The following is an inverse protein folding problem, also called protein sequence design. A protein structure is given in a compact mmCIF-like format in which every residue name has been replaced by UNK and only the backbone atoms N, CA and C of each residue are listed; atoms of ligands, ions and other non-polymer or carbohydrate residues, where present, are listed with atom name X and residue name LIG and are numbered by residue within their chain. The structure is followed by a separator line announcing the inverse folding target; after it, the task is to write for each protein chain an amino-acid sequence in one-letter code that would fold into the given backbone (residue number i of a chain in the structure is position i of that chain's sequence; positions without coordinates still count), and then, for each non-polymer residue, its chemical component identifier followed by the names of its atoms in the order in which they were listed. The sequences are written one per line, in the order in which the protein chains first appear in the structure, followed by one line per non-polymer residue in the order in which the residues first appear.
data_IF_089798027343
#
_entry.id   IF_089798027343
#
_cell.length_a   1.000
_cell.length_b   1.000
_cell.length_c   1.000
_cell.angle_alpha   90.00
_cell.angle_beta   90.00
_cell.angle_gamma   90.00
#
_symmetry.space_group_name_H-M   'P 1'
#
loop_
_entity.id
_entity.type
_entity.pdbx_description
1 polymer ?
#
# COMPACT_ATOMS: atom_id res chain seq x y z
N UNK A 1 -7.05 -7.02 -31.75
CA UNK A 1 -7.07 -6.79 -30.82
C UNK A 1 -7.63 -5.35 -29.87
N UNK A 2 -8.37 -5.51 -28.74
CA UNK A 2 -8.75 -4.05 -28.17
C UNK A 2 -8.06 -4.57 -26.91
N UNK A 3 -7.03 -3.14 -26.10
CA UNK A 3 -6.52 -2.93 -25.27
C UNK A 3 -7.45 -1.78 -24.43
N UNK A 4 -7.78 -1.99 -23.38
CA UNK A 4 -8.31 -1.30 -22.09
C UNK A 4 -7.33 -1.12 -21.11
N UNK A 5 -6.78 0.39 -21.20
CA UNK A 5 -6.17 0.46 -19.89
C UNK A 5 -7.02 1.11 -18.72
N UNK A 6 -6.84 0.54 -17.70
CA UNK A 6 -7.61 1.33 -16.28
C UNK A 6 -7.57 3.09 -16.02
N UNK A 7 -8.14 3.86 -16.02
CA UNK A 7 -8.29 4.81 -15.78
C UNK A 7 -7.46 5.22 -14.90
N UNK A 8 -7.88 4.75 -13.64
CA UNK A 8 -6.92 4.59 -12.04
C UNK A 8 -5.39 4.40 -12.16
N UNK A 9 -4.64 3.25 -12.95
CA UNK A 9 -4.11 2.91 -12.85
C UNK A 9 -2.81 3.64 -13.09
N UNK A 10 -1.58 3.36 -12.08
CA UNK A 10 -0.55 4.42 -11.92
C UNK A 10 -0.64 5.24 -10.53
N UNK A 11 0.09 6.33 -10.00
CA UNK A 11 0.43 6.89 -8.86
C UNK A 11 -0.43 7.34 -8.58
N UNK A 12 -1.05 7.28 -6.85
CA UNK A 12 -1.82 7.41 -6.46
C UNK A 12 -1.17 9.05 -6.04
N UNK A 13 -2.41 9.81 -5.58
CA UNK A 13 -2.03 10.59 -4.87
C UNK A 13 -0.69 11.08 -3.56
N UNK A 14 -0.81 9.88 -2.58
CA UNK A 14 0.35 9.92 -1.68
C UNK A 14 1.17 9.65 -1.98
N UNK A 15 1.51 8.26 -3.18
CA UNK A 15 2.55 7.68 -3.94
C UNK A 15 2.85 8.98 -4.45
N UNK A 16 2.52 10.01 -5.30
CA UNK A 16 3.46 10.52 -6.17
C UNK A 16 3.76 12.01 -5.42
N UNK A 17 3.29 12.19 -4.34
CA UNK A 17 3.77 13.37 -3.36
C UNK A 17 5.18 12.55 -2.90
N UNK A 18 5.24 11.32 -2.02
CA UNK A 18 6.10 11.29 -1.09
C UNK A 18 6.95 10.84 -2.61
N UNK A 19 7.28 10.42 -3.82
CA UNK A 19 8.48 10.18 -5.06
C UNK A 19 8.93 11.47 -5.34
N UNK A 20 7.93 12.20 -5.44
CA UNK A 20 8.66 13.99 -5.99
C UNK A 20 9.34 14.61 -4.57
N UNK A 21 8.87 14.39 -3.64
CA UNK A 21 9.21 14.69 -2.60
C UNK A 21 10.80 14.30 -2.35
N UNK A 22 11.20 13.40 -2.77
CA UNK A 22 12.34 12.56 -2.77
C UNK A 22 13.29 13.31 -4.18
N UNK A 23 12.45 13.29 -5.22
CA UNK A 23 13.37 13.77 -6.35
C UNK A 23 13.24 15.40 -6.19
N UNK A 24 12.30 16.47 -5.40
CA UNK A 24 12.97 17.55 -5.28
C UNK A 24 14.20 17.54 -4.05
N UNK A 25 14.92 16.73 -2.91
CA UNK A 25 15.46 16.77 -2.11
C UNK A 25 16.96 16.50 -2.87
N UNK A 26 16.84 15.60 -3.48
CA UNK A 26 17.88 15.27 -4.57
C UNK A 26 18.68 16.06 -5.12
N UNK A 27 18.05 17.38 -5.20
CA UNK A 27 18.31 18.81 -5.99
C UNK A 27 19.26 19.34 -5.14
N UNK A 28 18.99 19.13 -4.19
CA UNK A 28 19.93 19.89 -2.66
C UNK A 28 21.13 19.41 -2.08
N UNK A 29 21.60 18.47 -2.67
CA UNK A 29 23.00 17.78 -2.49
C UNK A 29 23.57 17.48 -1.76
N UNK A 30 22.53 17.41 -0.07
CA UNK A 30 22.80 16.65 1.19
C UNK A 30 22.84 15.51 0.52
N UNK A 31 23.26 14.57 1.50
CA UNK A 31 23.58 13.19 1.91
C UNK A 31 21.67 13.29 2.36
N UNK A 32 21.14 12.32 1.24
CA UNK A 32 19.91 11.79 1.51
C UNK A 32 19.30 10.41 1.52
N UNK A 33 18.88 10.45 2.75
CA UNK A 33 17.94 8.72 3.42
C UNK A 33 16.58 8.49 3.52
N UNK A 34 16.51 7.12 3.00
CA UNK A 34 14.85 7.09 3.08
C UNK A 34 14.38 6.16 4.22
N UNK A 35 13.88 6.63 5.03
CA UNK A 35 13.09 5.47 6.17
C UNK A 35 12.48 4.26 5.88
N UNK A 36 13.29 3.01 5.19
CA UNK A 36 12.73 1.83 4.10
C UNK A 36 12.36 2.39 3.12
N UNK A 37 12.19 1.71 1.55
CA UNK A 37 11.67 1.73 0.57
C UNK A 37 10.55 2.95 0.30
N UNK A 38 10.52 4.15 -0.06
CA UNK A 38 9.64 5.33 0.00
C UNK A 38 8.33 5.37 -0.26
N UNK A 39 8.52 4.06 -1.62
CA UNK A 39 7.06 3.21 -2.07
C UNK A 39 7.72 1.88 -2.57
N UNK A 40 6.62 0.76 -2.79
CA UNK A 40 6.66 -1.05 -2.83
C UNK A 40 7.02 -0.72 -4.50
N UNK A 41 8.10 -0.26 -4.94
CA UNK A 41 8.09 -0.46 -6.41
C UNK A 41 9.48 -0.82 -6.37
N UNK A 42 10.46 -1.71 -6.83
CA UNK A 42 11.79 -1.90 -7.16
C UNK A 42 12.37 -0.92 -8.37
N UNK A 43 11.62 -0.54 -9.20
CA UNK A 43 12.08 0.03 -10.10
C UNK A 43 12.45 1.82 -9.66
N UNK A 44 11.80 1.93 -8.84
CA UNK A 44 11.69 3.86 -8.52
C UNK A 44 12.33 3.16 -7.41
N UNK A 45 12.73 2.59 -6.49
CA UNK A 45 13.77 2.40 -5.34
C UNK A 45 14.87 2.63 -5.90
N UNK A 46 15.45 1.38 -7.32
CA UNK A 46 17.08 1.44 -7.43
C UNK A 46 16.98 2.75 -8.81
N UNK A 47 16.12 3.42 -9.11
CA UNK A 47 16.23 5.36 -9.80
C UNK A 47 16.88 6.03 -8.61
N UNK A 48 16.51 5.91 -7.61
CA UNK A 48 16.76 6.53 -6.39
C UNK A 48 17.57 6.37 -6.10
N UNK A 49 18.67 5.07 -5.97
CA UNK A 49 19.62 4.52 -5.32
C UNK A 49 20.88 4.95 -6.16
N UNK A 50 20.60 4.86 -7.65
CA UNK A 50 21.34 5.53 -8.75
C UNK A 50 21.57 7.05 -8.27
N UNK A 51 20.69 7.71 -8.02
CA UNK A 51 20.92 9.29 -7.76
C UNK A 51 21.54 9.55 -6.49
N UNK A 52 21.71 8.57 -6.01
CA UNK A 52 22.62 8.17 -4.52
C UNK A 52 21.03 8.52 -3.20
N UNK A 53 20.32 8.07 -3.22
CA UNK A 53 19.41 7.94 -1.95
C UNK A 53 19.78 7.31 -1.76
N UNK A 54 19.84 6.51 0.41
CA UNK A 54 20.16 5.09 0.77
C UNK A 54 19.05 4.91 1.39
N UNK A 55 18.25 3.93 0.90
CA UNK A 55 17.51 3.29 1.87
C UNK A 55 18.13 2.76 3.30
N UNK A 56 17.60 3.22 4.72
CA UNK A 56 17.95 2.60 5.48
C UNK A 56 16.61 1.66 6.38
N UNK A 57 17.09 0.71 7.09
CA UNK A 57 15.39 -0.20 7.19
C UNK A 57 15.81 0.11 8.87
N UNK A 58 16.39 0.86 9.49
CA UNK A 58 16.66 0.63 11.69
C UNK A 58 17.13 2.13 11.48
N UNK A 59 16.66 2.60 12.53
CA UNK A 59 16.81 3.76 13.10
C UNK A 59 19.17 3.45 13.57
N UNK A 60 18.95 2.20 14.09
CA UNK A 60 20.92 1.71 14.32
C UNK A 60 21.42 1.99 12.73
N UNK A 61 20.79 1.72 11.63
CA UNK A 61 21.82 2.18 10.81
C UNK A 61 21.98 3.56 10.44
N UNK A 62 21.85 4.34 10.89
CA UNK A 62 22.13 5.87 10.78
C UNK A 62 23.01 6.24 11.49
N UNK A 63 23.89 5.43 12.29
CA UNK A 63 25.08 5.76 13.08
C UNK A 63 26.23 5.80 12.23
N UNK A 64 26.81 6.93 12.63
CA UNK A 64 28.08 6.85 11.95
C UNK A 64 27.91 7.17 10.45
N UNK A 65 26.75 7.20 9.91
CA UNK A 65 26.35 7.90 8.63
C UNK A 65 26.90 9.39 8.28
N UNK A 66 26.92 10.07 7.23
CA UNK A 66 27.21 11.32 7.30
C UNK A 66 25.82 12.15 7.34
N UNK A 67 25.63 13.15 8.40
CA UNK A 67 24.40 13.88 8.55
C UNK A 67 23.84 14.46 7.18
N UNK A 68 22.67 14.65 6.92
CA UNK A 68 21.61 14.71 6.14
C UNK A 68 20.20 14.50 6.20
N UNK A 69 19.48 14.93 5.78
CA UNK A 69 17.89 14.21 5.45
C UNK A 69 17.00 13.16 5.70
N UNK A 70 16.39 12.82 6.22
CA UNK A 70 16.23 11.40 6.28
C UNK A 70 14.37 11.72 6.55
N UNK A 71 14.41 10.96 4.90
CA UNK A 71 12.32 11.14 3.89
C UNK A 71 11.49 9.63 4.91
N UNK A 72 10.80 10.13 5.86
CA UNK A 72 9.74 8.95 5.85
C UNK A 72 8.74 8.69 4.55
N UNK A 73 8.86 7.54 4.37
CA UNK A 73 8.33 6.83 3.65
C UNK A 73 6.68 6.95 3.67
N UNK A 74 5.88 6.83 2.41
CA UNK A 74 4.54 7.06 2.47
C UNK A 74 3.79 6.26 3.43
N UNK A 75 4.24 5.06 3.59
CA UNK A 75 3.41 4.25 4.48
C UNK A 75 3.35 4.70 5.99
N UNK A 76 4.09 5.42 6.64
CA UNK A 76 4.21 5.93 7.58
C UNK A 76 5.54 5.19 8.54
N UNK A 77 5.73 5.29 10.15
CA UNK A 77 6.70 4.73 10.78
C UNK A 77 5.92 4.62 12.16
N UNK A 78 6.65 3.70 12.89
CA UNK A 78 6.00 3.36 14.31
C UNK A 78 6.10 4.82 14.83
N UNK A 79 5.46 4.92 16.06
CA UNK A 79 5.33 5.98 17.09
C UNK A 79 6.79 6.15 17.74
N UNK A 80 7.36 7.21 17.89
CA UNK A 80 9.00 7.78 18.62
C UNK A 80 10.32 6.86 17.63
N UNK A 81 9.50 6.70 16.25
CA UNK A 81 10.84 6.82 15.41
C UNK A 81 11.74 7.81 14.93
N UNK A 82 10.64 8.62 14.81
CA UNK A 82 11.02 10.16 14.43
C UNK A 82 11.49 11.06 15.21
N UNK A 83 10.81 10.74 16.50
CA UNK A 83 12.24 11.44 17.93
C UNK A 83 13.84 10.58 17.37
N UNK A 84 14.04 9.28 17.82
CA UNK A 84 15.05 8.86 17.38
C UNK A 84 15.89 9.32 16.69
N UNK A 85 15.71 9.32 15.26
CA UNK A 85 15.96 9.97 14.05
C UNK A 85 16.82 11.59 14.35
N UNK A 86 15.94 12.37 14.78
CA UNK A 86 16.30 13.65 15.36
C UNK A 86 17.33 13.61 16.45
N UNK A 87 17.44 12.68 17.22
CA UNK A 87 18.10 12.43 18.51
C UNK A 87 19.54 12.17 18.41
N UNK A 88 19.50 11.23 16.90
CA UNK A 88 20.95 11.63 16.36
C UNK A 88 21.49 12.19 15.04
N UNK A 89 20.66 13.81 15.11
CA UNK A 89 21.59 15.01 14.85
C UNK A 89 20.32 14.87 13.22
N UNK A 90 19.97 14.06 13.17
CA UNK A 90 19.55 13.65 11.01
C UNK A 90 18.08 14.92 11.37
N UNK A 91 17.96 15.51 9.60
CA UNK A 91 16.70 16.40 9.69
C UNK A 91 15.65 15.39 8.81
N UNK A 92 14.44 15.37 9.03
CA UNK A 92 13.28 14.71 9.20
C UNK A 92 12.20 15.88 8.15
N UNK A 93 12.29 14.76 6.83
CA UNK A 93 11.05 14.94 6.47
C UNK A 93 10.16 14.24 6.28
N UNK A 94 8.69 14.45 6.57
CA UNK A 94 7.85 13.27 6.37
C UNK A 94 7.09 13.22 5.33
N UNK A 95 7.18 12.29 4.31
CA UNK A 95 6.23 12.02 3.01
C UNK A 95 5.07 11.18 3.86
N UNK A 96 4.80 11.01 4.93
CA UNK A 96 3.62 9.89 5.18
C UNK A 96 2.28 10.68 4.69
N UNK A 97 1.95 9.48 3.61
CA UNK A 97 0.22 9.48 3.36
C UNK A 97 -0.60 10.33 4.20
N UNK A 98 -1.37 11.40 3.94
CA UNK A 98 -2.50 11.96 4.83
C UNK A 98 -3.36 11.38 4.94
N UNK A 99 -3.86 9.84 4.65
CA UNK A 99 -4.67 9.10 4.71
C UNK A 99 -4.03 8.42 5.94
N UNK A 100 -2.95 8.11 6.02
CA UNK A 100 -2.07 7.18 6.62
C UNK A 100 -2.00 7.69 8.37
N UNK A 101 -1.44 8.87 7.89
CA UNK A 101 -1.77 10.19 9.21
C UNK A 101 -3.26 10.28 9.50
N UNK A 102 -4.27 10.38 8.73
CA UNK A 102 -5.63 10.30 9.80
C UNK A 102 -6.13 8.36 10.42
N UNK A 103 -5.24 7.70 9.65
CA UNK A 103 -5.24 6.38 10.70
C UNK A 103 -4.83 6.71 11.90
N UNK A 104 -4.02 6.73 12.63
CA UNK A 104 -3.18 7.23 13.37
C UNK A 104 -3.73 8.04 14.10
N UNK A 105 -4.03 9.03 13.81
CA UNK A 105 -4.87 9.92 14.68
C UNK A 105 -6.12 9.23 15.31
N UNK A 106 -7.14 8.44 14.62
CA UNK A 106 -8.04 8.01 14.87
C UNK A 106 -7.77 6.86 15.87
N UNK A 107 -7.03 5.81 15.82
CA UNK A 107 -6.57 4.54 16.69
C UNK A 107 -5.74 5.16 18.08
N UNK A 108 -5.21 6.34 17.75
CA UNK A 108 -5.01 7.04 19.02
C UNK A 108 -6.10 7.64 19.61
N UNK A 109 -6.83 8.05 19.20
CA UNK A 109 -8.18 8.67 19.76
C UNK A 109 -8.64 7.60 21.04
N UNK A 110 -9.37 6.39 19.90
CA UNK A 110 -10.35 5.86 20.15
C UNK A 110 -9.69 4.41 21.37
N UNK A 111 -8.50 4.21 20.96
CA UNK A 111 -7.53 3.37 21.98
C UNK A 111 -7.77 4.51 23.70
N UNK A 112 -7.31 6.03 23.97
CA UNK A 112 -7.64 6.64 24.58
C UNK A 112 -8.79 6.81 25.55
N UNK A 113 -9.85 6.30 24.54
CA UNK A 113 -11.48 6.64 24.72
C UNK A 113 -11.86 5.01 25.54
N UNK A 114 -10.80 3.96 25.38
CA UNK A 114 -10.57 2.62 26.47
C UNK A 114 -11.43 1.86 25.14
N UNK A 115 -11.14 2.22 24.35
CA UNK A 115 -12.24 1.19 22.93
C UNK A 115 -10.94 -0.11 22.70
N UNK A 116 -11.20 -1.00 22.30
CA UNK A 116 -10.36 -2.28 21.84
C UNK A 116 -10.51 -1.33 20.40
N UNK A 117 -8.81 -1.66 19.33
CA UNK A 117 -8.52 -1.56 19.04
C UNK A 117 -8.89 -2.89 18.09
N UNK A 118 -9.13 -3.17 16.81
CA UNK A 118 -9.24 -3.60 15.51
C UNK A 118 -8.62 -3.25 14.13
N UNK A 119 -7.75 -3.77 14.13
CA UNK A 119 -6.98 -3.10 12.55
C UNK A 119 -6.93 -4.27 11.31
N UNK A 120 -7.91 -4.24 10.57
CA UNK A 120 -7.90 -4.98 9.21
C UNK A 120 -6.80 -4.97 8.23
N UNK A 121 -6.02 -5.57 8.43
CA UNK A 121 -4.87 -5.80 7.69
C UNK A 121 -4.05 -6.80 7.78
N UNK A 122 -3.17 -6.65 7.13
CA UNK A 122 -1.39 -7.64 7.12
C UNK A 122 -0.81 -7.15 8.25
N UNK A 123 -0.48 -7.70 9.51
CA UNK A 123 0.30 -7.58 10.42
C UNK A 123 1.52 -7.58 10.43
N UNK A 124 2.50 -8.20 9.25
CA UNK A 124 3.84 -8.10 8.74
C UNK A 124 4.41 -6.44 8.19
N UNK A 125 2.75 -6.28 7.43
CA UNK A 125 3.07 -4.72 6.95
C UNK A 125 3.89 -3.67 7.43
N UNK A 126 4.13 -2.38 6.60
CA UNK A 126 4.79 -1.81 7.45
C UNK A 126 3.86 -0.24 7.78
N UNK A 127 2.87 -0.29 7.33
CA UNK A 127 1.78 0.41 7.44
C UNK A 127 1.14 -0.67 8.75
N UNK A 128 0.52 -1.25 8.70
CA UNK A 128 -0.25 -2.05 9.57
C UNK A 128 0.52 -1.60 11.07
N UNK A 129 1.97 -2.45 11.06
CA UNK A 129 2.93 -1.99 12.21
C UNK A 129 3.01 -0.50 12.78
N UNK A 130 3.01 0.67 11.59
CA UNK A 130 2.86 2.17 12.08
C UNK A 130 1.78 1.97 12.71
N UNK A 131 0.41 1.90 12.22
CA UNK A 131 -1.12 2.05 12.59
C UNK A 131 -0.84 1.22 14.06
N UNK A 132 -0.57 -0.04 14.76
CA UNK A 132 -0.35 -0.38 15.53
C UNK A 132 0.15 0.34 16.76
N UNK A 133 1.48 0.96 16.20
CA UNK A 133 1.87 1.32 17.29
C UNK A 133 1.51 2.66 17.92
N UNK A 134 0.66 3.36 17.18
CA UNK A 134 -0.34 4.47 18.03
C UNK A 134 -1.16 4.28 18.41
N UNK A 135 -1.76 3.14 18.99
CA UNK A 135 -2.69 2.66 20.32
C UNK A 135 -2.07 2.63 21.09
N UNK A 136 -3.21 3.44 22.49
CA UNK A 136 -2.31 3.25 23.75
C UNK A 136 -3.36 1.61 24.09
N UNK A 137 -4.21 0.84 23.64
CA UNK A 137 -4.48 -0.03 23.91
C UNK A 137 -3.87 -1.17 23.77
N UNK A 138 -3.55 -1.81 24.90
CA UNK A 138 -2.73 -3.00 25.39
C UNK A 138 -3.62 -3.98 24.59
N UNK A 139 -4.79 -4.30 23.88
CA UNK A 139 -5.72 -5.34 23.20
C UNK A 139 -5.84 -4.78 21.91
N UNK A 140 -4.77 -4.22 21.43
CA UNK A 140 -5.08 -3.90 19.91
C UNK A 140 -4.77 -5.15 19.13
N UNK A 141 -5.35 -5.75 18.46
CA UNK A 141 -5.63 -7.06 17.49
C UNK A 141 -5.43 -6.40 16.05
N UNK A 142 -4.67 -7.64 15.23
CA UNK A 142 -4.66 -7.20 13.75
C UNK A 142 -5.38 -8.55 13.25
N UNK A 143 -6.18 -8.27 12.12
CA UNK A 143 -7.03 -9.08 11.99
C UNK A 143 -6.99 -9.32 9.43
N UNK A 144 -6.70 -10.38 9.45
CA UNK A 144 -6.62 -10.35 7.74
C UNK A 144 -7.34 -11.36 7.31
N UNK A 145 -7.75 -12.58 8.14
CA UNK A 145 -8.55 -13.63 7.54
C UNK A 145 -9.62 -13.79 8.16
N UNK A 146 -10.51 -14.23 7.49
CA UNK A 146 -11.61 -15.10 8.23
C UNK A 146 -11.65 -16.34 9.56
N UNK A 147 -10.68 -17.02 9.66
CA UNK A 147 -10.03 -17.26 11.01
C UNK A 147 -9.86 -16.78 11.88
N UNK A 148 -9.34 -15.36 11.63
CA UNK A 148 -8.59 -14.73 13.01
C UNK A 148 -9.60 -13.77 13.19
N UNK A 149 -10.70 -13.44 12.77
CA UNK A 149 -11.86 -12.74 12.76
C UNK A 149 -12.76 -13.55 13.60
N UNK A 150 -12.99 -14.89 12.92
CA UNK A 150 -13.97 -15.74 14.11
C UNK A 150 -12.93 -16.17 14.95
N UNK A 151 -12.36 -15.80 15.58
CA UNK A 151 -11.04 -16.52 16.86
C UNK A 151 -11.69 -14.84 17.57
N UNK A 152 -11.14 -13.74 17.31
CA UNK A 152 -11.19 -12.86 17.61
C UNK A 152 -12.18 -12.38 19.27
N UNK A 153 -12.04 -12.04 20.55
CA UNK A 153 -12.46 -12.27 21.09
C UNK A 153 -12.34 -10.78 21.92
N UNK A 154 -12.95 -9.71 22.23
CA UNK A 154 -12.75 -8.79 23.37
C UNK A 154 -13.34 -9.55 24.48
N UNK A 155 -12.29 -8.44 25.53
CA UNK A 155 -13.14 -8.63 26.71
C UNK A 155 -14.21 -7.62 27.21
N UNK A 156 -15.00 -8.25 28.14
CA UNK A 156 -16.45 -8.02 28.00
C UNK A 156 -16.49 -6.19 28.57
N UNK A 157 -17.91 -5.49 27.73
CA UNK A 157 -17.85 -4.16 28.29
C UNK A 157 -17.08 -3.14 27.66
N UNK A 158 -16.15 -3.52 26.95
CA UNK A 158 -15.61 -2.27 25.83
C UNK A 158 -16.09 -2.19 24.76
N UNK A 159 -16.06 -0.80 23.97
CA UNK A 159 -16.26 -0.89 22.54
C UNK A 159 -15.19 -1.12 21.58
N UNK A 160 -15.58 -1.53 20.41
CA UNK A 160 -14.49 -2.36 19.85
C UNK A 160 -14.51 -1.26 18.61
N UNK A 161 -13.49 -0.76 18.36
CA UNK A 161 -13.41 0.57 17.41
C UNK A 161 -12.53 -0.23 16.06
N UNK A 162 -12.91 -0.63 14.87
CA UNK A 162 -12.58 -1.19 13.45
C UNK A 162 -11.98 -0.20 13.04
N UNK A 163 -10.77 -0.16 12.25
CA UNK A 163 -9.94 0.04 11.28
C UNK A 163 -9.50 -0.87 10.04
N UNK A 164 -8.89 -0.45 9.02
CA UNK A 164 -8.51 -0.93 8.20
C UNK A 164 -7.05 -0.70 7.63
N UNK A 165 -6.19 -1.41 6.98
CA UNK A 165 -4.89 -1.11 6.10
C UNK A 165 -5.77 -0.39 4.68
N UNK A 166 -4.97 0.59 4.60
CA UNK A 166 -5.54 2.04 3.45
C UNK A 166 -5.81 0.85 1.65
N UNK A 167 -4.70 -0.67 2.08
CA UNK A 167 -4.82 -1.12 0.29
C UNK A 167 -5.43 -2.09 0.83
N UNK A 168 -6.29 -2.37 1.89
CA UNK A 168 -6.76 -3.72 2.09
C UNK A 168 -8.23 -4.15 0.97
N UNK A 169 -8.51 -5.59 0.90
CA UNK A 169 -9.30 -5.83 -0.19
C UNK A 169 -10.69 -5.36 0.66
N UNK A 170 -11.46 -4.73 -0.15
CA UNK A 170 -12.91 -3.97 0.25
C UNK A 170 -13.94 -5.04 0.62
N UNK A 171 -14.09 -5.83 -0.13
CA UNK A 171 -14.99 -7.44 0.52
C UNK A 171 -14.84 -7.92 1.03
N UNK A 172 -13.78 -8.47 1.68
CA UNK A 172 -13.00 -8.90 2.49
C UNK A 172 -13.01 -8.25 3.63
N UNK A 173 -12.64 -6.72 3.77
CA UNK A 173 -13.32 -5.93 4.83
C UNK A 173 -14.57 -6.15 5.65
N UNK A 174 -15.34 -6.12 4.66
CA UNK A 174 -16.84 -5.96 5.15
C UNK A 174 -17.39 -7.25 5.52
N UNK A 175 -16.80 -8.48 4.81
CA UNK A 175 -17.05 -9.85 5.40
C UNK A 175 -16.58 -10.04 6.86
N UNK A 176 -15.17 -9.67 7.04
CA UNK A 176 -14.67 -9.86 8.71
C UNK A 176 -15.56 -8.23 9.49
N UNK A 177 -15.44 -7.62 8.85
CA UNK A 177 -16.53 -6.50 9.66
C UNK A 177 -17.82 -7.17 10.70
N UNK A 178 -18.70 -7.87 9.54
CA UNK A 178 -19.73 -8.39 9.60
C UNK A 178 -19.86 -9.87 10.85
N UNK A 179 -18.70 -10.56 10.66
CA UNK A 179 -18.06 -11.42 11.43
C UNK A 179 -17.95 -10.94 12.76
N UNK A 180 -17.13 -10.03 12.83
CA UNK A 180 -17.05 -9.56 14.37
C UNK A 180 -18.22 -8.81 14.73
N UNK A 181 -18.99 -8.07 14.24
CA UNK A 181 -20.39 -7.97 14.81
C UNK A 181 -21.50 -8.98 14.90
N UNK A 182 -21.08 -10.46 14.52
CA UNK A 182 -21.96 -11.51 15.35
C UNK A 182 -21.66 -11.91 16.42
N UNK A 183 -20.82 -10.97 16.75
CA UNK A 183 -20.43 -11.29 18.20
C UNK A 183 -20.79 -10.39 19.26
N UNK A 184 -22.45 -9.72 18.79
CA UNK A 184 -22.79 -8.77 19.75
C UNK A 184 -21.98 -7.93 20.52
N UNK A 185 -20.90 -7.48 20.14
CA UNK A 185 -20.03 -6.12 20.36
C UNK A 185 -20.84 -4.67 20.39
N UNK A 186 -20.22 -3.85 21.22
CA UNK A 186 -20.53 -2.45 21.02
C UNK A 186 -19.31 -1.97 19.83
N UNK A 187 -19.82 -1.94 18.68
CA UNK A 187 -18.69 -1.69 17.75
C UNK A 187 -18.62 -0.14 16.78
N UNK A 188 -17.35 0.19 16.56
CA UNK A 188 -17.75 1.79 16.17
C UNK A 188 -16.62 1.15 14.51
N UNK A 189 -17.40 0.65 13.66
CA UNK A 189 -16.71 0.71 12.22
C UNK A 189 -16.23 1.96 11.32
N UNK A 190 -14.87 1.92 11.24
CA UNK A 190 -14.09 3.24 10.70
C UNK A 190 -13.39 2.64 8.90
N UNK A 191 -14.11 2.96 8.36
CA UNK A 191 -13.82 2.62 6.80
C UNK A 191 -12.72 3.59 6.60
N UNK A 192 -11.32 2.93 6.80
CA UNK A 192 -10.39 3.78 6.49
C UNK A 192 -9.63 3.53 4.99
N UNK A 193 -10.15 2.33 4.25
CA UNK A 193 -9.41 1.91 3.20
C UNK A 193 -9.39 3.21 2.19
N UNK A 194 -8.63 3.50 1.68
CA UNK A 194 -8.57 4.49 0.49
C UNK A 194 -9.33 4.38 -0.64
N UNK A 195 -10.30 5.59 -1.17
CA UNK A 195 -11.09 5.98 -1.88
C UNK A 195 -10.18 5.29 -3.40
N UNK A 196 -9.16 5.71 -3.20
CA UNK A 196 -8.17 5.51 -4.48
C UNK A 196 -7.99 4.18 -4.60
N UNK A 197 -7.85 3.43 -3.56
CA UNK A 197 -7.86 1.76 -3.84
C UNK A 197 -9.48 1.31 -3.84
N UNK A 198 -10.35 1.33 -3.46
CA UNK A 198 -11.96 1.08 -4.07
C UNK A 198 -11.57 1.43 -5.29
N UNK A 199 -11.47 2.45 -5.93
CA UNK A 199 -11.80 2.94 -7.50
C UNK A 199 -10.93 1.78 -8.04
N UNK A 200 -9.76 1.83 -7.78
CA UNK A 200 -8.64 0.18 -8.72
C UNK A 200 -9.54 -0.77 -8.49
N UNK A 201 -9.78 -0.95 -7.30
CA UNK A 201 -10.89 -2.46 -7.26
C UNK A 201 -11.93 -2.87 -7.70
N UNK A 202 -12.68 -1.79 -7.94
CA UNK A 202 -14.03 -1.74 -8.74
C UNK A 202 -13.28 -1.72 -10.43
N UNK A 203 -12.47 -0.93 -10.72
CA UNK A 203 -12.14 -0.66 -12.23
C UNK A 203 -12.24 -1.62 -12.53
N UNK A 204 -10.72 -2.57 -11.90
CA UNK A 204 -10.23 -3.32 -12.51
C UNK A 204 -10.75 -5.15 -12.37
N UNK A 205 -11.97 -5.19 -11.28
CA UNK A 205 -13.23 -5.88 -11.50
C UNK A 205 -13.77 -5.88 -12.96
N UNK A 206 -14.29 -4.36 -12.94
CA UNK A 206 -14.60 -4.46 -14.15
C UNK A 206 -14.42 -4.83 -15.56
N UNK A 207 -13.27 -4.03 -15.72
CA UNK A 207 -12.21 -4.45 -17.06
C UNK A 207 -11.97 -5.91 -16.86
N UNK A 208 -11.44 -6.71 -16.67
CA UNK A 208 -11.39 -8.56 -15.89
C UNK A 208 -12.61 -8.78 -15.99
N UNK A 209 -13.90 -9.01 -15.84
CA UNK A 209 -15.14 -9.27 -16.65
C UNK A 209 -14.97 -9.26 -17.73
N UNK A 210 -14.72 -8.35 -19.07
CA UNK A 210 -15.33 -7.86 -20.07
C UNK A 210 -13.79 -8.43 -21.27
N UNK A 211 -12.51 -9.09 -20.47
CA UNK A 211 -11.48 -9.04 -21.22
C UNK A 211 -10.87 -10.92 -21.46
N UNK A 212 -10.18 -10.88 -22.19
CA UNK A 212 -10.12 -12.10 -22.40
C UNK A 212 -8.57 -12.32 -21.72
N UNK A 213 -7.77 -11.59 -21.38
CA UNK A 213 -6.23 -11.51 -20.55
C UNK A 213 -6.49 -10.09 -20.05
N UNK A 214 -5.98 -10.49 -18.57
CA UNK A 214 -5.37 -8.95 -17.21
C UNK A 214 -4.31 -9.22 -17.53
N UNK A 215 -3.74 -7.78 -17.77
CA UNK A 215 -2.53 -7.42 -17.23
C UNK A 215 -2.11 -6.50 -15.95
N UNK A 216 -1.35 -7.11 -15.13
CA UNK A 216 -1.44 -6.43 -13.68
C UNK A 216 -0.44 -5.86 -13.04
N UNK A 217 0.01 -4.77 -13.78
CA UNK A 217 1.51 -4.10 -13.39
C UNK A 217 1.91 -3.27 -12.10
N UNK A 218 3.25 -4.06 -11.51
CA UNK A 218 3.46 -3.09 -10.08
C UNK A 218 4.89 -3.92 -9.34
N UNK A 219 5.03 -3.68 -8.53
CA UNK A 219 5.78 -3.83 -7.79
C UNK A 219 5.50 -5.55 -6.69
N UNK A 220 6.33 -6.25 -6.93
CA UNK A 220 5.92 -7.87 -6.07
C UNK A 220 5.51 -7.72 -4.82
N UNK A 221 5.95 -6.49 -4.20
CA UNK A 221 5.73 -5.90 -2.43
C UNK A 221 4.36 -5.20 -2.71
N UNK A 222 4.28 -4.67 -3.37
CA UNK A 222 2.72 -3.98 -3.29
C UNK A 222 1.46 -4.28 -2.72
N UNK A 223 0.87 -4.31 -1.69
CA UNK A 223 -0.03 -4.79 -1.29
C UNK A 223 -1.04 -4.35 -1.89
N UNK A 224 -1.25 -3.01 -2.41
CA UNK A 224 -2.46 -2.95 -3.77
C UNK A 224 -2.22 -3.52 -4.76
N UNK A 225 -0.70 -3.75 -5.50
CA UNK A 225 -0.77 -4.41 -6.84
C UNK A 225 -1.41 -6.10 -6.50
N UNK A 226 -0.96 -6.57 -5.46
CA UNK A 226 -1.46 -8.11 -5.24
C UNK A 226 -2.74 -8.29 -5.07
N UNK A 227 -3.65 -7.32 -4.35
CA UNK A 227 -4.93 -7.89 -4.42
C UNK A 227 -5.67 -6.91 -5.70
N UNK A 228 -5.05 -6.16 -6.52
CA UNK A 228 -5.39 -6.04 -8.02
C UNK A 228 -5.33 -7.19 -8.73
N UNK A 229 -4.29 -8.12 -8.03
CA UNK A 229 -4.07 -9.26 -9.13
C UNK A 229 -4.84 -10.05 -8.77
N UNK A 230 -5.37 -10.35 -7.23
CA UNK A 230 -6.26 -11.31 -7.22
C UNK A 230 -7.81 -11.22 -7.17
N UNK A 231 -8.37 -10.19 -7.42
CA UNK A 231 -9.14 -9.40 -8.03
C UNK A 231 -9.63 -9.84 -9.71
N UNK A 232 -8.58 -9.50 -10.79
CA UNK A 232 -8.44 -10.16 -11.79
C UNK A 232 -8.41 -11.61 -12.21
N UNK A 233 -7.91 -12.32 -11.07
CA UNK A 233 -7.49 -13.82 -11.24
C UNK A 233 -8.46 -14.34 -11.16
N UNK A 234 -9.97 -13.65 -10.53
CA UNK A 234 -10.64 -14.30 -9.77
C UNK A 234 -12.04 -14.35 -11.12
N UNK A 235 -12.00 -13.10 -11.85
CA UNK A 235 -12.84 -12.24 -12.95
C UNK A 235 -11.99 -13.35 -14.46
N UNK A 236 -10.87 -13.20 -14.81
CA UNK A 236 -10.16 -13.08 -15.60
C UNK A 236 -9.00 -14.51 -15.40
N UNK A 237 -9.21 -15.57 -15.90
CA UNK A 237 -8.16 -16.68 -15.87
C UNK A 237 -6.66 -16.53 -16.68
N UNK A 238 -6.65 -15.82 -17.46
CA UNK A 238 -5.33 -15.24 -18.32
C UNK A 238 -4.65 -14.01 -17.51
N UNK A 239 -4.77 -13.78 -16.31
CA UNK A 239 -4.49 -12.66 -15.72
C UNK A 239 -2.79 -13.02 -15.33
N UNK A 240 -2.11 -11.71 -15.68
CA UNK A 240 -0.45 -12.29 -15.79
C UNK A 240 -0.34 -10.61 -14.41
N UNK A 241 0.64 -11.24 -13.61
CA UNK A 241 1.04 -10.25 -12.74
C UNK A 241 2.75 -10.11 -13.59
N UNK A 242 3.06 -8.75 -13.53
CA UNK A 242 4.16 -8.06 -14.27
C UNK A 242 4.87 -6.82 -13.24
N UNK A 243 6.27 -6.96 -13.15
CA UNK A 243 6.91 -5.71 -12.94
C UNK A 243 7.19 -4.52 -14.29
N UNK A 244 7.77 -4.81 -14.91
CA UNK A 244 8.20 -4.27 -16.47
C UNK A 244 7.41 -5.36 -17.57
N UNK A 245 7.77 -4.95 -18.95
CA UNK A 245 7.14 -5.61 -20.00
C UNK A 245 8.28 -6.81 -20.20
N UNK A 246 9.21 -6.92 -19.42
CA UNK A 246 10.33 -8.19 -19.70
C UNK A 246 10.17 -9.51 -18.70
N UNK A 247 8.81 -9.06 -17.95
CA UNK A 247 8.28 -10.14 -17.23
C UNK A 247 7.30 -10.56 -18.08
N UNK A 248 6.33 -10.11 -19.15
CA UNK A 248 5.53 -10.46 -19.84
C UNK A 248 5.79 -11.59 -21.15
N UNK A 249 5.44 -12.29 -21.00
CA UNK A 249 5.53 -13.46 -22.85
C UNK A 249 4.19 -12.72 -23.47
N UNK A 250 4.88 -12.18 -24.48
CA UNK A 250 3.84 -11.31 -25.73
C UNK A 250 3.22 -12.17 -26.28
N UNK A 251 4.11 -13.48 -26.56
CA UNK A 251 2.99 -14.84 -27.27
C UNK A 251 1.95 -15.26 -26.50
N UNK A 252 1.96 -14.97 -25.47
CA UNK A 252 0.43 -15.01 -24.37
C UNK A 252 -0.47 -14.95 -24.96
N UNK A 253 -0.32 -13.49 -24.90
CA UNK A 253 -1.48 -12.30 -25.28
C UNK A 253 -1.93 -12.20 -26.66
N UNK A 254 -1.17 -12.26 -27.59
CA UNK A 254 -1.42 -12.08 -28.81
C UNK A 254 -2.75 -13.13 -29.54
N UNK A 255 -3.04 -14.38 -28.85
CA UNK A 255 -4.19 -14.91 -29.19
C UNK A 255 -5.70 -14.96 -28.81
N UNK A 256 -5.36 -13.54 -28.20
CA UNK A 256 -6.52 -13.06 -27.63
C UNK A 256 -7.13 -11.38 -28.06
N UNK A 257 -8.63 -11.38 -28.57
CA UNK A 257 -9.34 -10.25 -28.94
C UNK A 257 -9.29 -9.16 -27.88
N UNK A 258 -9.93 -9.26 -26.83
CA UNK A 258 -9.53 -8.70 -25.67
C UNK A 258 -8.46 -8.21 -24.76
N UNK A 259 -7.54 -7.47 -24.38
CA UNK A 259 -6.69 -7.41 -23.16
C UNK A 259 -6.94 -6.53 -22.54
N UNK A 260 -7.13 -6.51 -21.28
CA UNK A 260 -7.10 -5.24 -19.80
C UNK A 260 -5.81 -5.09 -19.12
N UNK A 261 -5.79 -4.01 -18.86
CA UNK A 261 -4.74 -3.05 -18.25
C UNK A 261 -4.79 -2.56 -17.19
N UNK A 262 -4.24 -2.91 -16.06
CA UNK A 262 -4.25 -2.39 -14.83
C UNK A 262 -3.07 -2.00 -13.97
N UNK A 263 -2.71 -0.60 -12.84
CA UNK A 263 -1.70 -0.81 -12.79
C UNK A 263 -1.90 -0.46 -11.28
N UNK A 264 -0.47 -1.25 -10.17
CA UNK A 264 -0.97 -0.68 -8.56
C UNK A 264 -0.45 1.06 -8.77
N UNK A 265 -0.76 1.52 -6.99
CA UNK A 265 -1.05 3.12 -6.60
C UNK A 265 0.74 3.57 -6.66
N UNK A 266 1.22 2.63 -6.96
CA UNK A 266 3.03 2.31 -6.87
C UNK A 266 4.04 2.27 -8.34
N UNK A 267 2.77 2.10 -8.98
CA UNK A 267 3.50 2.00 -10.67
C UNK A 267 3.74 3.14 -11.39
N UNK A 268 5.32 3.61 -11.74
CA UNK A 268 5.04 4.80 -12.88
C UNK A 268 4.26 4.48 -14.16
N UNK A 269 4.09 5.75 -14.78
CA UNK A 269 3.26 5.95 -15.55
C UNK A 269 4.11 5.59 -16.83
N UNK A 270 5.26 5.65 -16.75
CA UNK A 270 6.42 5.56 -17.64
C UNK A 270 6.47 3.74 -18.28
N UNK A 271 6.33 3.03 -17.17
CA UNK A 271 6.69 1.72 -16.97
C UNK A 271 5.05 1.21 -18.02
N UNK A 272 3.84 1.68 -17.44
CA UNK A 272 2.70 1.45 -17.93
C UNK A 272 2.51 1.64 -19.55
N UNK A 273 2.69 2.94 -19.88
CA UNK A 273 2.52 3.15 -21.07
C UNK A 273 3.95 2.40 -22.19
N UNK A 274 5.21 1.79 -21.21
CA UNK A 274 5.60 0.64 -22.02
C UNK A 274 5.28 -0.03 -22.53
N UNK A 275 4.39 -0.50 -21.07
CA UNK A 275 3.86 -2.19 -21.47
C UNK A 275 2.97 -2.42 -22.55
N UNK A 276 1.83 -0.61 -22.37
CA UNK A 276 0.88 -0.64 -22.96
C UNK A 276 1.31 -0.65 -24.68
N UNK A 277 2.29 -0.06 -24.80
CA UNK A 277 2.73 0.34 -26.11
C UNK A 277 3.24 -1.01 -26.95
N UNK A 278 4.14 -1.73 -25.98
CA UNK A 278 4.66 -3.21 -26.40
C UNK A 278 3.20 -4.70 -26.71
N UNK A 279 2.31 -4.47 -26.24
CA UNK A 279 1.01 -5.00 -26.12
C UNK A 279 0.24 -4.80 -27.24
N UNK A 280 0.48 -3.25 -27.88
CA UNK A 280 -0.59 -2.78 -28.83
C UNK A 280 0.42 -2.94 -30.48
N UNK A 281 1.61 -2.95 -29.96
CA UNK A 281 2.76 -3.06 -31.54
C UNK A 281 2.72 -4.68 -31.70
N UNK A 282 2.70 -6.09 -31.35
CA UNK A 282 2.88 -6.75 -31.19
C UNK A 282 1.16 -7.54 -31.38
N UNK A 283 0.65 -6.61 -31.84
CA UNK A 283 -0.76 -6.93 -32.60
C UNK A 283 -0.86 -6.41 -34.19
#
# INVERSE_FOLDING_TARGET
MNVILAKSAGFCFGVKRAVDTVYERILEKEPLYTFGPIIHNEEVVRDLEKKGVVVVKDVDELAGKPQGTVIIRAHGVERGVCEKIQALGFSIVDATCPFVLKIHRLVERYSGEDCHIVIVGNASHPEVKGIKSWSNAEDTRVIGTREEAEKYDASHGKKVCIVSQTTFNYNKFQELVEIVKEKGYDIIVLNTICNATEERQTEARAIAEQVDAMIVIGGRNSSNTQKLFEICKNECKNTYYIQTVKDLDLAEVRSVDNVGITAGASTPNNIIEEVQKNVRNEL
#
